data_IF_067725615819
#
_entry.id   IF_067725615819
#
_cell.length_a   1.000
_cell.length_b   1.000
_cell.length_c   1.000
_cell.angle_alpha   90.00
_cell.angle_beta   90.00
_cell.angle_gamma   90.00
#
_symmetry.space_group_name_H-M   'P 1'
#
loop_
_entity.id
_entity.type
_entity.pdbx_description
1 polymer ?
#
# COMPACT_ATOMS: atom_id res chain seq x y z
N UNK A 1 -21.39 -4.54 -5.07
CA UNK A 1 -20.36 -4.03 -5.94
C UNK A 1 -21.53 -3.65 -7.46
N UNK A 2 -21.24 -2.29 -7.93
CA UNK A 2 -21.62 -2.30 -9.00
C UNK A 2 -21.04 -3.12 -10.31
N UNK A 3 -21.80 -3.11 -11.23
CA UNK A 3 -21.62 -4.04 -12.43
C UNK A 3 -19.99 -4.11 -12.74
N UNK A 4 -19.90 -2.62 -13.34
CA UNK A 4 -18.12 -1.94 -13.52
C UNK A 4 -17.18 -2.82 -12.53
N UNK A 5 -17.41 -2.63 -11.64
CA UNK A 5 -16.51 -2.52 -10.43
C UNK A 5 -16.20 -4.37 -10.59
N UNK A 6 -17.24 -5.05 -10.57
CA UNK A 6 -17.12 -6.60 -10.80
C UNK A 6 -16.04 -7.28 -11.86
N UNK A 7 -17.02 -6.83 -13.19
CA UNK A 7 -15.94 -6.48 -14.52
C UNK A 7 -14.25 -6.13 -14.53
N UNK A 8 -13.83 -4.69 -13.55
CA UNK A 8 -12.60 -4.27 -13.85
C UNK A 8 -11.76 -5.44 -12.60
N UNK A 9 -12.24 -5.74 -11.80
CA UNK A 9 -11.84 -6.90 -10.49
C UNK A 9 -12.02 -8.10 -11.06
N UNK A 10 -12.60 -8.07 -12.11
CA UNK A 10 -12.37 -9.99 -12.89
C UNK A 10 -11.12 -9.68 -13.70
N UNK A 11 -11.20 -8.89 -14.72
CA UNK A 11 -9.78 -8.12 -15.45
C UNK A 11 -8.51 -8.13 -14.46
N UNK A 12 -8.97 -7.82 -13.20
CA UNK A 12 -7.52 -7.46 -12.67
C UNK A 12 -7.07 -9.00 -11.90
N UNK A 13 -7.79 -10.02 -12.12
CA UNK A 13 -7.67 -11.03 -11.57
C UNK A 13 -7.10 -12.13 -12.99
N UNK A 14 -7.18 -11.38 -13.99
CA UNK A 14 -6.32 -12.35 -14.96
C UNK A 14 -5.18 -12.29 -14.74
N UNK A 15 -4.32 -13.42 -15.40
CA UNK A 15 -2.75 -13.66 -15.12
C UNK A 15 -2.05 -12.90 -16.78
N UNK A 16 -0.79 -12.07 -15.65
CA UNK A 16 -0.46 -11.82 -17.03
C UNK A 16 -1.09 -9.72 -17.44
N UNK A 17 -2.25 -9.53 -16.49
CA UNK A 17 -2.86 -8.48 -16.53
C UNK A 17 -2.19 -7.35 -15.73
N UNK A 18 -1.12 -6.80 -16.59
CA UNK A 18 -0.36 -5.16 -15.60
C UNK A 18 -1.40 -3.93 -16.02
N UNK A 19 -0.93 -2.57 -15.19
CA UNK A 19 -1.28 -2.04 -14.91
C UNK A 19 -1.81 -1.33 -16.12
N UNK A 20 -0.93 -1.14 -17.29
CA UNK A 20 -0.69 -0.55 -18.80
C UNK A 20 -1.39 -1.13 -19.63
N UNK A 21 -1.82 -2.41 -19.30
CA UNK A 21 -2.85 -3.20 -19.95
C UNK A 21 -4.24 -2.82 -20.04
N UNK A 22 -4.78 -2.53 -18.15
CA UNK A 22 -5.88 -2.31 -18.18
C UNK A 22 -5.93 -0.75 -18.38
N UNK A 23 -5.30 -0.17 -18.17
CA UNK A 23 -5.45 1.07 -18.59
C UNK A 23 -5.98 1.50 -20.05
N UNK A 24 -5.13 0.34 -20.97
CA UNK A 24 -5.06 0.84 -22.79
C UNK A 24 -6.67 -0.04 -22.95
N UNK A 25 -6.80 -0.73 -21.87
CA UNK A 25 -8.72 -1.32 -22.24
C UNK A 25 -9.32 -0.45 -21.95
N UNK A 26 -9.25 0.15 -20.72
CA UNK A 26 -10.27 0.92 -20.33
C UNK A 26 -10.34 2.49 -21.74
N UNK A 27 -9.03 2.73 -22.08
CA UNK A 27 -9.15 3.56 -23.01
C UNK A 27 -10.02 3.05 -24.42
N UNK A 28 -10.05 1.84 -24.62
CA UNK A 28 -10.72 1.74 -25.67
C UNK A 28 -12.30 1.07 -25.49
N UNK A 29 -13.02 0.78 -23.94
CA UNK A 29 -13.78 0.19 -23.93
C UNK A 29 -13.71 0.72 -22.40
N UNK A 30 -14.34 1.74 -22.02
CA UNK A 30 -14.39 2.61 -20.67
C UNK A 30 -15.37 2.51 -19.73
N UNK A 31 -16.56 1.53 -20.54
CA UNK A 31 -17.44 0.48 -19.61
C UNK A 31 -17.38 -0.93 -19.39
N UNK A 32 -16.17 -1.47 -19.90
CA UNK A 32 -15.87 -2.79 -20.25
C UNK A 32 -16.88 -3.83 -20.38
N UNK A 33 -17.92 -3.03 -21.21
CA UNK A 33 -19.14 -4.03 -21.83
C UNK A 33 -18.82 -4.94 -23.02
N UNK A 34 -17.46 -5.26 -23.55
CA UNK A 34 -17.00 -5.96 -24.45
C UNK A 34 -15.80 -6.77 -24.13
N UNK A 35 -15.47 -6.68 -22.74
CA UNK A 35 -14.07 -7.38 -22.14
C UNK A 35 -14.66 -9.04 -22.48
N UNK A 36 -15.62 -9.54 -22.68
CA UNK A 36 -15.97 -10.58 -22.53
C UNK A 36 -15.70 -11.39 -24.68
N UNK A 37 -16.02 -10.60 -24.89
CA UNK A 37 -16.15 -10.97 -26.21
C UNK A 37 -14.58 -10.94 -27.09
N UNK A 38 -14.60 -12.02 -27.59
CA UNK A 38 -13.15 -12.07 -28.29
C UNK A 38 -13.00 -11.20 -29.45
N UNK A 39 -13.90 -9.82 -29.50
CA UNK A 39 -13.24 -9.12 -30.59
C UNK A 39 -12.04 -8.04 -30.00
N UNK A 40 -12.82 -7.78 -28.61
CA UNK A 40 -12.01 -6.93 -27.62
C UNK A 40 -10.30 -7.15 -28.25
N UNK A 41 -10.15 -8.37 -27.46
CA UNK A 41 -8.95 -9.00 -27.63
C UNK A 41 -7.81 -9.38 -29.10
N UNK A 42 -8.80 -9.11 -30.20
CA UNK A 42 -8.27 -9.29 -31.33
C UNK A 42 -7.61 -8.03 -32.10
N UNK A 43 -8.71 -6.41 -31.74
CA UNK A 43 -8.26 -5.17 -31.86
C UNK A 43 -6.81 -4.62 -30.86
N UNK A 44 -6.48 -5.60 -29.51
CA UNK A 44 -5.39 -4.90 -28.91
C UNK A 44 -4.10 -6.04 -29.38
N UNK A 45 -4.11 -6.38 -30.36
CA UNK A 45 -2.67 -7.69 -30.14
C UNK A 45 -1.35 -7.01 -29.73
N UNK A 46 -0.90 -5.68 -29.90
CA UNK A 46 -0.25 -5.21 -29.77
C UNK A 46 0.10 -4.73 -28.18
N UNK A 47 -0.85 -5.31 -27.26
CA UNK A 47 -0.75 -5.31 -25.87
C UNK A 47 -0.18 -6.52 -25.40
N UNK A 48 0.22 -7.20 -26.08
CA UNK A 48 0.64 -8.52 -25.47
C UNK A 48 1.75 -8.65 -26.09
N UNK A 49 2.91 -9.01 -25.57
CA UNK A 49 3.99 -9.31 -26.01
C UNK A 49 4.54 -10.67 -26.30
N UNK A 50 4.03 -11.55 -26.14
CA UNK A 50 3.80 -12.89 -26.46
C UNK A 50 2.14 -13.74 -26.75
N UNK A 51 1.83 -14.73 -27.57
CA UNK A 51 1.04 -15.13 -27.46
C UNK A 51 0.25 -16.02 -26.57
N UNK A 52 1.31 -16.56 -25.88
CA UNK A 52 0.79 -17.21 -24.62
C UNK A 52 0.21 -16.06 -23.39
N UNK A 53 0.81 -14.50 -23.72
CA UNK A 53 -0.46 -13.87 -22.32
C UNK A 53 -1.23 -13.90 -22.42
N UNK A 54 -1.68 -13.40 -24.21
CA UNK A 54 -3.47 -13.63 -24.52
C UNK A 54 -4.04 -14.69 -24.00
N UNK A 55 -3.61 -16.09 -24.58
CA UNK A 55 -4.40 -17.18 -23.96
C UNK A 55 -4.77 -17.64 -22.68
N UNK A 56 -3.64 -17.28 -22.05
CA UNK A 56 -3.92 -17.25 -20.41
C UNK A 56 -5.40 -15.93 -20.07
N UNK A 57 -4.91 -14.59 -20.43
CA UNK A 57 -5.99 -13.93 -20.18
C UNK A 57 -7.58 -14.30 -20.70
N UNK A 58 -7.71 -14.63 -21.52
CA UNK A 58 -8.73 -14.97 -22.35
C UNK A 58 -9.32 -16.75 -21.28
N UNK A 59 -8.67 -17.42 -21.78
CA UNK A 59 -8.95 -18.29 -20.15
C UNK A 59 -9.66 -17.81 -19.36
N UNK A 60 -9.15 -16.80 -18.25
CA UNK A 60 -9.24 -16.52 -17.22
C UNK A 60 -10.04 -16.01 -17.18
N UNK A 61 -10.50 -14.90 -18.14
CA UNK A 61 -11.89 -14.31 -18.53
C UNK A 61 -13.15 -14.60 -18.06
N UNK A 62 -12.95 -16.45 -19.03
CA UNK A 62 -14.09 -17.27 -19.17
C UNK A 62 -13.99 -18.46 -18.59
N UNK A 63 -12.92 -18.20 -17.08
CA UNK A 63 -13.08 -19.21 -15.75
C UNK A 63 -13.96 -18.66 -14.63
N UNK A 64 -14.93 -19.83 -14.75
CA UNK A 64 -15.66 -19.91 -13.35
C UNK A 64 -15.16 -19.49 -11.87
N UNK A 65 -13.87 -19.59 -12.25
CA UNK A 65 -13.26 -20.21 -10.29
C UNK A 65 -12.86 -18.44 -10.57
N UNK A 66 -12.79 -17.35 -11.23
CA UNK A 66 -12.53 -16.28 -10.77
C UNK A 66 -13.89 -15.33 -10.66
N UNK A 67 -14.58 -15.80 -10.70
CA UNK A 67 -15.97 -15.36 -10.44
C UNK A 67 -16.07 -15.86 -8.90
N UNK A 68 -15.89 -17.22 -8.86
CA UNK A 68 -16.18 -18.06 -7.65
C UNK A 68 -15.13 -17.11 -6.51
N UNK A 69 -13.92 -17.32 -6.81
CA UNK A 69 -12.84 -16.45 -6.09
C UNK A 69 -13.45 -14.71 -5.51
N UNK A 70 -14.26 -13.87 -6.50
CA UNK A 70 -14.31 -12.50 -6.09
C UNK A 70 -15.92 -13.32 -5.31
N UNK A 71 -16.42 -14.16 -5.62
CA UNK A 71 -17.87 -14.28 -4.60
C UNK A 71 -17.24 -14.43 -2.89
N UNK A 72 -16.76 -15.38 -2.76
CA UNK A 72 -15.84 -15.27 -1.57
C UNK A 72 -15.32 -13.89 -0.88
N UNK A 73 -15.19 -12.73 -1.60
CA UNK A 73 -14.48 -11.93 -0.83
C UNK A 73 -15.95 -11.01 0.34
N UNK A 74 -16.82 -10.74 -0.01
CA UNK A 74 -17.79 -10.24 1.08
C UNK A 74 -18.07 -11.19 2.77
N UNK A 75 -18.16 -12.52 2.11
CA UNK A 75 -18.18 -13.16 3.13
C UNK A 75 -17.16 -13.16 3.61
N UNK A 76 -15.80 -12.88 3.36
CA UNK A 76 -14.75 -13.00 4.31
C UNK A 76 -14.47 -11.42 4.76
N UNK A 77 -15.45 -11.11 4.88
CA UNK A 77 -15.00 -9.56 5.32
C UNK A 77 -14.06 -8.63 4.21
N UNK A 78 -13.82 -8.82 3.10
CA UNK A 78 -12.86 -8.15 2.32
C UNK A 78 -13.98 -7.48 1.03
N UNK A 79 -13.45 -6.04 1.10
CA UNK A 79 -13.74 -5.39 0.38
C UNK A 79 -12.90 -5.06 -0.76
N UNK A 80 -13.80 -5.04 -1.68
CA UNK A 80 -13.37 -4.46 -3.21
C UNK A 80 -13.16 -2.90 -3.24
N UNK A 81 -12.45 -1.95 -3.74
CA UNK A 81 -12.56 -0.99 -3.97
C UNK A 81 -11.88 -0.64 -4.93
N UNK A 82 -12.70 0.09 -5.92
CA UNK A 82 -12.09 0.29 -7.70
C UNK A 82 -11.18 1.80 -7.19
N UNK A 83 -10.77 2.24 -8.40
CA UNK A 83 -10.37 3.53 -8.67
C UNK A 83 -11.29 4.80 -8.67
N UNK A 84 -12.36 3.76 -9.31
CA UNK A 84 -13.65 4.79 -9.56
C UNK A 84 -14.82 4.96 -8.42
N UNK A 85 -14.32 3.93 -7.00
CA UNK A 85 -14.99 3.87 -6.15
C UNK A 85 -14.91 5.62 -4.97
N UNK A 86 -15.97 5.97 -4.68
CA UNK A 86 -15.96 7.14 -3.44
C UNK A 86 -14.96 7.55 -2.60
N UNK A 87 -15.15 6.01 -1.78
CA UNK A 87 -13.84 5.35 -1.03
C UNK A 87 -12.34 4.61 -1.20
N UNK A 88 -11.98 5.58 -2.63
CA UNK A 88 -10.40 5.17 -3.43
C UNK A 88 -9.98 6.57 -2.50
N UNK A 89 -8.83 6.43 -2.05
CA UNK A 89 -8.17 7.47 -1.18
C UNK A 89 -7.58 8.43 -2.57
N UNK A 90 -7.83 9.90 -1.99
CA UNK A 90 -7.62 10.51 -3.25
C UNK A 90 -6.07 10.78 -3.69
N UNK A 91 -5.31 11.46 -2.42
CA UNK A 91 -3.70 10.99 -2.63
C UNK A 91 -3.10 10.24 -3.53
N UNK A 92 -4.13 8.51 -3.11
CA UNK A 92 -3.64 7.57 -3.65
C UNK A 92 -3.79 7.57 -5.14
N UNK A 93 -5.15 8.00 -5.73
CA UNK A 93 -5.28 8.56 -7.12
C UNK A 93 -4.62 9.30 -8.12
N UNK A 94 -3.59 10.28 -7.03
CA UNK A 94 -3.13 11.35 -7.93
C UNK A 94 -1.64 10.95 -8.10
N UNK A 95 -1.24 9.65 -7.37
CA UNK A 95 0.02 8.75 -7.74
C UNK A 95 0.38 8.87 -9.31
N UNK A 96 1.54 8.36 -9.85
CA UNK A 96 1.74 7.85 -11.44
C UNK A 96 1.30 6.93 -11.55
N UNK A 97 0.92 5.51 -10.89
CA UNK A 97 0.71 4.48 -11.22
C UNK A 97 -0.32 3.81 -10.15
N UNK A 98 -1.84 4.46 -9.82
CA UNK A 98 -2.16 4.23 -8.41
C UNK A 98 -2.75 3.00 -9.01
N UNK A 99 -3.37 2.01 -7.90
CA UNK A 99 -3.75 0.14 -8.17
C UNK A 99 -4.96 0.78 -8.35
N UNK A 100 -5.54 -0.20 -9.78
CA UNK A 100 -6.81 0.20 -10.47
C UNK A 100 -7.88 -1.08 -9.38
N UNK A 101 -7.45 -1.46 -8.08
CA UNK A 101 -8.31 -2.66 -7.28
C UNK A 101 -7.14 -2.56 -6.18
N UNK A 102 -7.93 -2.25 -4.54
CA UNK A 102 -7.84 -2.34 -3.56
C UNK A 102 -8.94 -3.54 -2.97
N UNK A 103 -8.22 -4.37 -2.27
CA UNK A 103 -8.83 -5.42 -1.30
C UNK A 103 -8.42 -4.63 -0.09
N UNK A 104 -9.35 -4.55 0.98
CA UNK A 104 -9.58 -3.72 2.35
C UNK A 104 -10.27 -4.97 3.41
N UNK A 105 -9.90 -5.14 4.27
CA UNK A 105 -10.28 -5.62 4.92
C UNK A 105 -9.85 -5.00 6.24
N UNK A 106 -11.40 -4.97 7.50
CA UNK A 106 -11.19 -3.85 8.37
C UNK A 106 -12.23 -3.13 8.64
N UNK A 107 -11.64 -1.74 8.89
CA UNK A 107 -12.57 -0.67 9.28
C UNK A 107 -11.70 0.42 7.61
N UNK A 108 -12.77 0.52 6.62
CA UNK A 108 -12.95 1.07 4.91
C UNK A 108 -12.88 2.59 5.74
N UNK A 109 -13.27 3.11 6.84
CA UNK A 109 -13.68 4.44 6.50
C UNK A 109 -12.34 5.11 7.16
N UNK A 110 -11.25 4.60 7.41
CA UNK A 110 -9.58 4.70 8.01
C UNK A 110 -8.62 5.24 5.97
N UNK A 111 -9.47 4.67 5.52
CA UNK A 111 -8.76 5.37 3.89
C UNK A 111 -8.85 6.91 3.64
N UNK A 112 -10.18 7.03 4.22
CA UNK A 112 -10.63 8.77 3.78
C UNK A 112 -10.66 9.50 4.98
N UNK A 113 -10.59 9.54 6.10
CA UNK A 113 -10.25 9.66 7.35
C UNK A 113 -9.32 10.31 8.24
N UNK A 114 -9.45 11.57 8.61
CA UNK A 114 -7.97 11.79 9.20
C UNK A 114 -6.67 12.10 8.41
N UNK A 115 -5.87 12.87 8.78
CA UNK A 115 -4.25 12.54 8.09
C UNK A 115 -3.12 11.60 7.92
N UNK A 116 -2.90 10.76 7.33
CA UNK A 116 -2.46 9.55 7.24
C UNK A 116 -0.65 9.73 7.08
N UNK A 117 -0.14 9.43 8.13
CA UNK A 117 1.52 9.27 7.94
C UNK A 117 2.41 8.01 7.98
N UNK A 118 2.78 7.84 7.02
CA UNK A 118 3.48 6.83 5.96
C UNK A 118 4.55 6.84 7.43
N UNK A 119 5.03 5.56 7.84
CA UNK A 119 6.02 5.01 8.77
C UNK A 119 7.25 4.06 8.89
N UNK A 120 8.24 4.33 8.22
CA UNK A 120 8.82 2.95 7.43
C UNK A 120 10.33 2.91 8.04
N UNK A 121 10.93 2.10 8.33
CA UNK A 121 12.16 1.72 8.66
C UNK A 121 13.06 0.64 8.21
N UNK A 122 14.50 0.39 9.09
CA UNK A 122 14.89 -1.04 9.08
C UNK A 122 14.27 -2.17 9.58
N UNK A 123 14.06 -2.98 8.82
CA UNK A 123 13.56 -4.73 9.64
C UNK A 123 14.22 -4.99 10.65
N UNK A 124 15.60 -4.46 10.83
CA UNK A 124 16.02 -5.16 12.46
C UNK A 124 15.94 -3.88 13.37
N UNK A 125 14.88 -3.66 13.98
CA UNK A 125 14.52 -2.21 14.59
C UNK A 125 15.74 -2.31 16.02
N UNK A 126 16.07 -1.25 16.18
CA UNK A 126 17.25 -1.11 17.82
C UNK A 126 16.21 -0.17 18.53
N UNK A 127 16.83 -0.27 19.96
CA UNK A 127 16.32 0.36 21.16
C UNK A 127 15.88 1.91 20.46
N UNK A 128 17.04 2.83 19.96
CA UNK A 128 17.08 3.71 19.54
C UNK A 128 15.27 4.12 18.54
N UNK A 129 14.80 3.17 17.63
CA UNK A 129 14.11 3.68 16.87
C UNK A 129 12.84 2.87 17.53
N UNK A 130 12.90 1.99 18.54
CA UNK A 130 11.51 2.19 19.43
C UNK A 130 11.12 3.16 19.67
N UNK A 131 12.42 3.75 21.26
CA UNK A 131 11.90 4.97 21.56
C UNK A 131 11.40 6.16 20.58
N UNK A 132 12.19 6.12 19.23
CA UNK A 132 12.22 7.47 18.58
C UNK A 132 10.41 7.17 18.57
N UNK A 133 9.61 6.25 18.08
CA UNK A 133 8.30 5.96 17.97
C UNK A 133 7.79 6.18 18.99
N UNK A 134 7.97 5.48 20.33
CA UNK A 134 7.33 5.66 21.30
C UNK A 134 7.65 7.22 22.18
N UNK A 135 8.13 7.79 21.71
CA UNK A 135 8.56 9.79 21.59
C UNK A 135 7.27 10.15 21.16
N UNK A 136 7.46 9.71 19.94
CA UNK A 136 6.60 10.94 18.97
C UNK A 136 5.43 10.20 18.64
N UNK A 137 4.76 9.15 18.76
CA UNK A 137 3.32 8.63 18.34
C UNK A 137 2.17 9.28 19.56
N UNK A 138 2.11 9.21 20.58
CA UNK A 138 1.41 9.46 21.50
C UNK A 138 0.83 10.99 21.11
N UNK A 139 1.86 12.01 20.56
CA UNK A 139 1.34 13.26 20.29
C UNK A 139 0.76 13.31 18.99
N UNK A 140 1.06 12.23 17.53
CA UNK A 140 0.58 12.24 16.26
C UNK A 140 -0.80 11.69 16.64
N UNK A 141 -0.86 10.98 17.42
CA UNK A 141 -2.44 10.01 17.61
C UNK A 141 -3.18 10.87 18.01
N UNK A 142 -2.32 11.67 19.37
CA UNK A 142 -3.72 12.62 19.75
C UNK A 142 -3.69 13.80 18.92
N UNK A 143 -3.91 14.05 17.88
CA UNK A 143 -4.07 14.96 17.02
C UNK A 143 -4.86 14.30 15.64
N UNK A 144 -5.02 12.97 16.33
CA UNK A 144 -5.90 12.21 14.98
C UNK A 144 -5.07 11.47 13.75
N UNK A 145 -3.76 11.87 14.01
CA UNK A 145 -2.85 11.23 12.53
C UNK A 145 -3.03 9.74 12.35
N UNK A 146 -3.12 8.70 11.15
CA UNK A 146 -3.00 7.64 11.16
C UNK A 146 -1.93 6.76 10.54
N UNK A 147 -1.52 6.19 11.42
CA UNK A 147 -0.14 5.65 10.85
C UNK A 147 -0.46 4.66 9.79
N UNK A 148 0.20 4.91 9.11
CA UNK A 148 0.27 3.79 7.53
C UNK A 148 1.61 3.54 7.55
N UNK A 149 2.02 1.93 7.12
CA UNK A 149 2.87 0.88 7.45
C UNK A 149 2.54 -0.21 6.75
N UNK A 150 3.91 -0.98 6.73
CA UNK A 150 3.74 -1.65 6.28
C UNK A 150 3.66 -4.02 6.64
N UNK A 151 3.34 -3.74 7.96
CA UNK A 151 3.43 -5.02 8.72
C UNK A 151 4.60 -5.96 8.83
N UNK A 152 5.69 -5.39 8.23
CA UNK A 152 7.13 -5.63 7.89
C UNK A 152 7.60 -6.15 9.25
N UNK A 153 8.63 -6.74 9.46
CA UNK A 153 9.55 -7.26 10.86
C UNK A 153 9.99 -5.32 10.79
N UNK A 154 10.42 -5.22 12.66
CA UNK A 154 11.37 -4.53 12.70
C UNK A 154 9.95 -2.89 13.09
N UNK A 155 10.72 -1.64 12.03
CA UNK A 155 10.12 -0.56 12.69
C UNK A 155 8.96 -0.58 12.09
N UNK A 156 7.77 -1.30 10.86
CA UNK A 156 7.08 -1.38 10.46
C UNK A 156 5.76 -1.70 11.47
N UNK A 157 6.09 -2.91 12.35
CA UNK A 157 5.23 -3.92 13.43
C UNK A 157 5.39 -3.07 14.54
N UNK A 158 6.23 -2.48 15.09
CA UNK A 158 6.55 -1.39 15.75
C UNK A 158 5.56 -0.42 15.74
N UNK A 159 5.61 0.35 14.78
CA UNK A 159 4.46 1.71 14.53
C UNK A 159 3.64 0.99 14.74
N UNK A 160 2.89 -0.10 14.19
CA UNK A 160 1.42 -0.44 14.58
C UNK A 160 1.31 -1.18 15.54
N UNK A 161 1.86 -1.42 16.86
CA UNK A 161 1.81 -2.02 17.74
C UNK A 161 2.04 -0.63 18.57
N UNK A 162 2.52 0.18 18.03
CA UNK A 162 2.22 1.89 19.59
C UNK A 162 1.22 2.70 18.66
N UNK A 163 1.22 2.41 17.51
CA UNK A 163 -0.33 2.84 16.72
C UNK A 163 -1.52 2.45 17.84
N UNK A 164 -1.66 1.27 17.80
CA UNK A 164 -2.50 0.82 18.43
C UNK A 164 -2.60 0.85 20.08
N UNK A 165 -1.65 0.80 20.69
CA UNK A 165 -1.10 0.74 22.30
C UNK A 165 -1.83 2.46 23.06
N UNK A 166 -1.60 3.37 21.98
CA UNK A 166 -1.89 4.66 22.12
C UNK A 166 -3.32 5.13 21.56
N UNK A 167 -4.33 4.02 21.46
CA UNK A 167 -5.63 3.72 21.26
C UNK A 167 -5.76 4.59 19.87
N UNK A 168 -4.66 4.68 18.92
CA UNK A 168 -4.77 5.51 17.75
C UNK A 168 -5.17 4.31 16.52
N UNK A 169 -5.12 4.82 15.47
CA UNK A 169 -5.92 4.56 14.12
C UNK A 169 -4.52 4.07 13.05
N UNK A 170 -4.60 2.97 12.75
CA UNK A 170 -3.32 2.23 11.78
C UNK A 170 -3.90 1.69 10.42
N UNK A 171 -2.99 2.29 9.29
CA UNK A 171 -3.02 1.17 7.99
C UNK A 171 -2.02 0.40 7.97
N UNK A 172 -2.41 -1.32 7.71
CA UNK A 172 -1.31 -1.87 6.70
C UNK A 172 -1.65 -2.42 5.94
N UNK A 173 -0.26 -2.32 4.92
CA UNK A 173 -0.46 -2.44 3.68
C UNK A 173 0.60 -3.10 3.30
N UNK A 174 -0.01 -4.24 2.62
CA UNK A 174 0.91 -5.65 2.90
C UNK A 174 1.29 -6.20 0.92
N UNK A 175 1.93 -6.96 0.94
CA UNK A 175 2.28 -7.58 -0.39
C UNK A 175 2.47 -9.36 -0.28
N UNK A 176 1.32 -9.50 -1.56
CA UNK A 176 0.28 -10.39 -1.89
C UNK A 176 -0.83 -10.09 -1.28
N UNK A 177 -1.67 -11.26 -1.46
CA UNK A 177 -2.83 -11.18 -1.18
C UNK A 177 -3.74 -11.41 0.81
N UNK A 178 -4.49 -10.82 0.98
CA UNK A 178 -4.97 -11.39 2.51
C UNK A 178 -5.15 -12.08 2.83
N UNK A 179 -5.39 -13.22 2.07
CA UNK A 179 -5.03 -14.70 2.57
C UNK A 179 -3.67 -15.53 3.10
N UNK A 180 -2.60 -14.06 2.50
CA UNK A 180 -1.00 -14.71 2.91
C UNK A 180 -0.16 -13.90 3.80
N UNK A 181 -0.65 -13.67 4.65
CA UNK A 181 -0.43 -12.80 5.34
C UNK A 181 1.31 -13.21 6.01
N UNK A 182 2.77 -11.93 5.51
CA UNK A 182 3.76 -12.45 5.69
C UNK A 182 4.47 -10.95 6.25
N UNK A 183 5.55 -10.80 7.39
CA UNK A 183 6.21 -12.45 7.74
C UNK A 183 4.82 -13.02 8.54
N UNK A 184 5.10 -14.36 8.94
CA UNK A 184 4.19 -15.05 9.78
C UNK A 184 4.68 -14.29 10.98
N UNK A 185 5.67 -14.20 11.58
CA UNK A 185 5.85 -13.69 13.31
C UNK A 185 4.80 -12.18 12.90
N UNK A 186 4.48 -11.65 12.16
CA UNK A 186 3.85 -10.47 12.35
C UNK A 186 2.33 -11.02 11.93
N UNK A 187 1.33 -12.77 11.79
CA UNK A 187 0.43 -12.61 11.35
C UNK A 187 -0.81 -12.03 12.35
N UNK A 188 -0.59 -12.73 13.76
CA UNK A 188 -1.42 -11.92 15.12
C UNK A 188 -1.63 -11.01 15.04
N UNK A 189 -0.82 -9.81 14.91
CA UNK A 189 -0.78 -8.21 14.67
C UNK A 189 -1.50 -8.40 13.54
N UNK A 190 -1.81 -8.31 12.04
CA UNK A 190 -2.30 -8.25 10.61
C UNK A 190 -4.02 -8.66 10.80
N UNK A 191 -4.00 -9.94 11.50
CA UNK A 191 -5.46 -10.81 12.26
C UNK A 191 -6.31 -9.30 13.07
N UNK A 192 -5.63 -8.91 14.63
CA UNK A 192 -5.47 -8.15 14.76
C UNK A 192 -6.64 -6.58 14.65
N UNK A 193 -5.39 -6.33 12.84
CA UNK A 193 -5.59 -5.28 12.44
C UNK A 193 -6.44 -5.13 11.69
N UNK A 194 -6.84 -6.18 10.99
CA UNK A 194 -8.12 -7.00 9.94
C UNK A 194 -9.36 -7.17 10.92
N UNK A 195 -9.64 -7.04 12.68
CA UNK A 195 -10.83 -6.90 13.20
C UNK A 195 -11.16 -5.38 13.71
N UNK A 196 -9.70 -4.53 13.99
CA UNK A 196 -10.21 -3.45 14.86
C UNK A 196 -9.60 -1.94 14.07
N UNK A 197 -9.17 -2.26 13.28
CA UNK A 197 -7.95 -1.02 12.33
C UNK A 197 -8.37 -1.43 11.05
N UNK A 198 -7.16 -1.60 9.71
CA UNK A 198 -7.45 -1.47 8.44
C UNK A 198 -6.39 -2.46 7.79
N UNK A 199 -6.16 -3.43 7.19
CA UNK A 199 -5.28 -3.94 6.14
C UNK A 199 -5.83 -4.24 4.80
N UNK A 200 -5.03 -3.40 4.00
CA UNK A 200 -5.11 -3.47 2.44
C UNK A 200 -4.16 -3.94 1.43
N UNK A 201 -4.35 -4.51 0.41
CA UNK A 201 -3.47 -5.06 -0.64
C UNK A 201 -4.25 -4.31 -2.39
N UNK A 202 -3.22 -4.57 -3.12
CA UNK A 202 -2.95 -4.52 -4.27
C UNK A 202 -3.34 -5.45 -4.86
N UNK A 203 -3.10 -6.59 -4.54
CA UNK A 203 -2.98 -7.62 -5.10
C UNK A 203 -4.51 -8.71 -4.66
N UNK A 204 -4.73 -9.83 -5.57
CA UNK A 204 -5.74 -10.50 -5.08
C UNK A 204 -6.11 -11.31 -3.88
N UNK A 205 -6.72 -11.45 -2.95
CA UNK A 205 -6.81 -12.24 -1.83
C UNK A 205 -5.84 -13.67 -1.92
N UNK A 206 -5.91 -14.34 -2.34
CA UNK A 206 -5.13 -15.72 -2.81
C UNK A 206 -3.97 -15.36 -3.55
N UNK A 207 -3.00 -14.39 -3.55
CA UNK A 207 -2.08 -14.15 -4.54
C UNK A 207 -1.23 -14.19 -3.68
N UNK A 208 -0.37 -15.29 -3.62
CA UNK A 208 0.76 -15.66 -3.06
C UNK A 208 2.36 -14.08 -3.17
N UNK A 209 2.51 -13.87 -1.42
CA UNK A 209 3.47 -12.69 -1.61
C UNK A 209 4.54 -12.75 -2.34
N UNK A 210 5.41 -12.43 -3.64
CA UNK A 210 6.44 -12.21 -4.27
C UNK A 210 7.83 -11.35 -3.86
N UNK A 211 8.92 -11.23 -4.11
CA UNK A 211 9.92 -10.96 -3.66
C UNK A 211 9.81 -9.26 -3.93
N UNK A 212 9.68 -9.34 -5.68
CA UNK A 212 9.16 -7.81 -6.04
C UNK A 212 7.87 -7.46 -5.73
N UNK A 213 7.01 -7.53 -4.85
CA UNK A 213 5.38 -7.08 -4.65
C UNK A 213 6.28 -6.08 -3.46
N UNK A 214 7.34 -6.63 -2.69
CA UNK A 214 7.45 -5.63 -0.85
C UNK A 214 7.51 -4.56 -1.81
N UNK A 215 8.94 -4.13 -2.70
CA UNK A 215 9.00 -2.78 -3.10
C UNK A 215 8.22 -2.01 -3.48
N UNK A 216 6.87 -2.91 -4.57
CA UNK A 216 6.06 -2.29 -5.16
C UNK A 216 5.02 -1.47 -4.32
N UNK A 217 5.20 -2.16 -3.19
CA UNK A 217 3.73 -1.90 -2.30
C UNK A 217 4.06 -0.75 -1.61
N UNK A 218 5.50 0.09 -1.61
CA UNK A 218 6.04 0.71 -0.76
C UNK A 218 5.09 2.36 -1.64
N UNK A 219 4.90 1.93 -2.89
CA UNK A 219 4.00 3.72 -3.51
C UNK A 219 2.90 3.67 -2.81
N UNK A 220 2.41 2.90 -2.30
CA UNK A 220 0.79 2.34 -1.72
C UNK A 220 0.60 2.85 -0.43
N UNK A 221 2.12 2.59 -0.36
CA UNK A 221 2.12 3.65 1.67
C UNK A 221 2.72 4.81 1.68
N UNK A 222 3.42 5.31 0.66
CA UNK A 222 3.61 6.59 0.46
C UNK A 222 2.75 7.34 -0.10
N UNK A 223 2.24 7.03 -1.07
CA UNK A 223 0.98 7.49 -2.15
C UNK A 223 -0.58 7.49 -1.37
N UNK A 224 -0.89 6.78 -0.78
CA UNK A 224 -2.05 7.29 0.72
C UNK A 224 -1.70 8.43 1.72
N UNK A 225 -0.31 8.68 2.13
CA UNK A 225 -0.09 9.18 3.21
C UNK A 225 0.15 10.74 2.58
N UNK A 226 0.67 11.92 3.38
CA UNK A 226 0.55 13.09 2.91
C UNK A 226 1.86 13.32 3.24
N UNK A 227 2.41 12.66 4.14
CA UNK A 227 4.04 12.82 4.56
C UNK A 227 4.97 10.84 4.98
N UNK A 228 5.81 10.82 4.98
CA UNK A 228 6.89 9.69 5.04
C UNK A 228 7.88 10.09 5.74
N UNK A 229 7.34 9.33 7.24
CA UNK A 229 8.61 9.27 8.45
C UNK A 229 9.60 8.21 8.06
N UNK A 230 10.49 8.57 8.11
CA UNK A 230 11.61 7.52 8.03
C UNK A 230 12.63 7.31 9.78
N UNK A 231 12.21 6.74 10.40
CA UNK A 231 12.44 6.29 11.77
C UNK A 231 14.29 5.97 11.70
N UNK A 232 14.43 4.52 11.09
CA UNK A 232 15.61 4.36 11.38
C UNK A 232 15.84 3.70 9.69
N UNK A 233 17.20 3.27 8.68
CA UNK A 233 17.33 2.99 7.33
C UNK A 233 18.85 2.89 7.40
N UNK A 234 19.54 1.47 6.83
CA UNK A 234 20.66 1.56 6.30
C UNK A 234 20.79 2.15 4.89
N UNK A 235 21.86 2.45 4.61
CA UNK A 235 22.35 3.10 3.51
C UNK A 235 22.00 2.02 2.21
N UNK A 236 21.21 2.39 1.02
CA UNK A 236 20.58 1.65 -0.15
C UNK A 236 19.71 0.26 0.70
N UNK A 237 18.76 0.82 1.71
CA UNK A 237 17.67 0.01 2.24
C UNK A 237 16.13 0.45 1.28
N UNK A 238 15.22 -0.45 1.45
CA UNK A 238 14.25 -0.68 1.25
C UNK A 238 13.32 0.56 1.34
N UNK A 239 13.79 1.32 2.96
CA UNK A 239 13.08 2.48 3.00
C UNK A 239 13.28 3.95 1.90
N UNK A 240 14.70 3.79 1.74
CA UNK A 240 14.54 4.98 0.96
C UNK A 240 14.15 4.48 -0.23
N UNK A 241 13.80 3.49 -0.72
CA UNK A 241 12.83 3.30 -2.03
C UNK A 241 11.20 4.29 -1.84
N UNK A 242 10.63 3.81 -0.39
CA UNK A 242 9.82 4.48 0.05
C UNK A 242 9.61 5.97 -0.11
N UNK A 243 10.99 6.15 0.37
CA UNK A 243 11.06 8.27 0.63
C UNK A 243 10.77 8.68 -1.10
N UNK A 244 12.10 8.02 -1.91
CA UNK A 244 11.27 8.56 -3.52
C UNK A 244 10.01 8.47 -3.91
N UNK A 245 9.62 7.40 -3.53
CA UNK A 245 8.18 7.64 -3.90
C UNK A 245 7.35 8.72 -3.64
N UNK A 246 7.46 9.01 -2.20
CA UNK A 246 7.39 10.04 -1.50
C UNK A 246 7.39 11.17 -2.34
N UNK A 247 8.41 11.50 -2.70
CA UNK A 247 9.07 12.99 -3.51
C UNK A 247 8.70 12.83 -4.43
N UNK A 248 8.74 11.89 -5.72
CA UNK A 248 8.12 11.68 -6.67
C UNK A 248 6.79 12.22 -6.86
N UNK A 249 5.92 12.01 -5.66
CA UNK A 249 4.58 12.15 -5.85
C UNK A 249 4.04 13.49 -4.71
N UNK A 250 5.13 13.73 -4.66
CA UNK A 250 5.07 15.33 -3.98
C UNK A 250 4.24 15.12 -2.58
N UNK A 251 4.94 14.42 -1.93
CA UNK A 251 4.61 13.49 -0.28
C UNK A 251 5.83 14.38 0.22
N UNK A 252 5.77 14.44 2.31
CA UNK A 252 6.57 15.25 2.44
C UNK A 252 7.18 14.18 3.22
N UNK A 253 8.86 14.48 3.20
CA UNK A 253 9.60 13.06 3.68
C UNK A 253 10.36 14.08 5.12
N UNK A 254 10.22 12.81 5.96
CA UNK A 254 10.57 13.19 7.18
C UNK A 254 12.04 11.94 7.56
N UNK A 255 12.76 12.51 8.41
CA UNK A 255 13.75 11.39 8.88
C UNK A 255 14.41 11.86 10.48
N UNK A 256 14.04 10.96 10.91
CA UNK A 256 14.91 10.78 12.20
C UNK A 256 16.44 10.67 11.72
N UNK A 257 16.88 12.01 12.58
CA UNK A 257 18.80 11.64 12.75
C UNK A 257 18.84 10.69 13.79
N UNK A 258 20.37 10.31 12.98
CA UNK A 258 20.90 9.22 14.16
C UNK A 258 22.59 9.38 14.03
N UNK A 259 22.82 9.06 15.10
CA UNK A 259 24.63 8.77 15.47
C UNK A 259 25.63 8.06 14.22
N UNK A 260 26.12 8.78 13.70
CA UNK A 260 26.85 8.57 12.03
C UNK A 260 27.74 7.02 12.29
N UNK A 261 27.89 6.63 13.23
CA UNK A 261 28.83 5.27 13.38
C UNK A 261 27.57 4.62 13.55
N UNK A 262 26.79 4.34 13.67
CA UNK A 262 25.38 4.07 13.61
C UNK A 262 24.75 3.53 11.99
N UNK A 263 25.31 2.37 11.80
CA UNK A 263 25.14 1.84 10.18
C UNK A 263 23.45 1.86 10.27
N UNK A 264 22.17 1.91 11.20
CA UNK A 264 20.82 1.87 11.01
C UNK A 264 20.56 3.49 10.95
N UNK A 265 21.62 4.31 10.99
CA UNK A 265 21.17 6.21 10.58
C UNK A 265 21.84 6.80 9.53
N UNK A 266 22.55 5.60 8.54
CA UNK A 266 23.33 6.03 7.52
C UNK A 266 22.09 6.38 6.86
N UNK A 267 21.27 5.91 6.25
CA UNK A 267 20.01 5.68 5.34
C UNK A 267 18.95 7.37 5.37
N UNK A 268 19.27 7.38 7.05
CA UNK A 268 18.15 8.48 7.15
C UNK A 268 19.11 10.34 7.44
N UNK A 269 20.35 10.06 7.64
CA UNK A 269 21.18 11.01 7.39
C UNK A 269 21.54 11.16 5.94
N UNK A 270 21.65 10.48 5.14
CA UNK A 270 21.85 10.61 3.90
C UNK A 270 20.43 11.58 2.61
N UNK A 271 19.81 10.81 3.58
CA UNK A 271 17.78 11.80 3.04
C UNK A 271 18.00 13.26 3.84
N UNK A 272 18.37 13.63 4.75
CA UNK A 272 18.06 14.33 5.22
C UNK A 272 19.26 15.80 4.75
N UNK A 273 20.51 15.00 4.15
CA UNK A 273 21.52 15.61 2.89
C UNK A 273 20.79 15.96 2.14
N UNK A 274 19.99 15.24 1.70
CA UNK A 274 19.21 15.33 0.09
C UNK A 274 17.66 16.00 0.10
N UNK A 275 17.81 16.68 0.98
CA UNK A 275 16.77 17.47 1.42
C UNK A 275 15.44 17.01 2.18
N UNK A 276 15.21 15.60 2.43
CA UNK A 276 14.28 15.87 3.57
C UNK A 276 14.57 16.04 5.05
N UNK A 277 13.23 17.14 5.22
CA UNK A 277 12.75 17.49 6.64
C UNK A 277 13.43 16.45 7.71
N UNK A 278 14.67 17.17 8.38
CA UNK A 278 14.98 16.40 10.09
C UNK A 278 13.84 16.14 10.78
N UNK A 279 13.70 15.82 11.92
CA UNK A 279 12.52 15.34 12.33
C UNK A 279 12.89 15.18 13.87
N UNK A 280 12.60 15.68 14.85
CA UNK A 280 13.05 15.03 16.25
C UNK A 280 11.89 14.98 17.58
N UNK A 281 10.53 15.49 16.77
CA UNK A 281 9.68 15.68 17.79
C UNK A 281 7.98 15.35 17.03
N UNK A 282 6.88 15.28 17.34
CA UNK A 282 5.92 14.87 16.80
C UNK A 282 5.35 16.31 15.91
N UNK A 283 5.41 17.65 16.40
CA UNK A 283 5.30 19.34 16.41
C UNK A 283 5.82 19.38 14.81
N UNK A 284 7.19 19.15 14.96
CA UNK A 284 7.61 19.29 13.60
C UNK A 284 7.24 18.97 12.26
N UNK A 285 6.48 17.81 12.72
CA UNK A 285 5.96 17.01 11.37
C UNK A 285 4.40 17.34 11.20
N UNK A 286 3.80 17.67 12.17
CA UNK A 286 2.63 18.44 12.01
C UNK A 286 2.06 19.98 11.74
N UNK A 287 3.68 20.77 12.03
CA UNK A 287 3.61 22.15 11.51
C UNK A 287 3.11 21.75 9.90
N UNK A 288 4.26 20.43 9.27
CA UNK A 288 3.92 20.48 7.97
C UNK A 288 2.93 20.00 7.08
N UNK A 289 1.52 19.87 7.97
CA UNK A 289 0.68 19.35 8.08
C UNK A 289 -0.83 20.72 7.78
N UNK A 290 -0.40 21.67 8.29
CA UNK A 290 -1.40 22.05 8.67
C UNK A 290 -1.20 23.49 7.58
N UNK A 291 -0.45 23.28 6.37
CA UNK A 291 -0.02 24.20 5.27
C UNK A 291 -0.71 23.31 3.98
#
# INVERSE_FOLDING_TARGET
MNEFNMRLTHLHHCRGMSWKMIYNILKKDPQLNCMYNHTLFRIIPQLFTTKDSLSNVLQDLHSDQIQEQIRQYSPNGIKTITIFDKEYPILLKETYQPPWVIYARGDISLLNSGTHLAVVGSRQATEYGEKAIQYMFPKLIEKGVIIVSGLAAGIDAIAHKEAIKNKGKTIGVIAGGLFHIYPQANQRLAYEMMKNQLVISEYPPATRPSRWQFPMRNRIISGISRGTLIIQAKSKSGSLITANYAVHEGREVFAVPGNIFSPFSGGTNELIQQGAKLVKSAEEILEEFLY
#
